data_IF_614186751548
#
_entry.id   IF_614186751548
#
_cell.length_a   1.000
_cell.length_b   1.000
_cell.length_c   1.000
_cell.angle_alpha   90.00
_cell.angle_beta   90.00
_cell.angle_gamma   90.00
#
_symmetry.space_group_name_H-M   'P 1'
#
loop_
_entity.id
_entity.type
_entity.pdbx_description
1 polymer ?
#
# COMPACT_ATOMS: atom_id res chain seq x y z
N UNK A 1 6.84 1.41 15.24
CA UNK A 1 7.02 0.21 14.51
C UNK A 1 8.21 -0.33 14.90
N UNK A 2 8.51 -1.65 14.41
CA UNK A 2 9.47 -2.25 15.32
C UNK A 2 10.93 -1.71 14.33
N UNK A 3 11.87 -1.17 15.55
CA UNK A 3 13.00 -0.25 14.94
C UNK A 3 14.49 -1.41 14.57
N UNK A 4 14.38 -2.59 14.09
CA UNK A 4 15.01 -3.51 13.34
C UNK A 4 14.30 -3.26 11.99
N UNK A 5 12.76 -3.37 11.65
CA UNK A 5 12.35 -3.40 10.65
C UNK A 5 12.56 -1.72 10.23
N UNK A 6 12.23 -1.12 10.48
CA UNK A 6 12.69 0.22 10.39
C UNK A 6 14.00 0.18 9.48
N UNK A 7 15.17 0.45 10.39
CA UNK A 7 16.24 0.04 9.65
C UNK A 7 17.09 -0.51 8.76
N UNK A 8 16.17 -2.18 8.13
CA UNK A 8 16.77 -2.80 7.50
C UNK A 8 15.57 -2.38 5.67
N UNK A 9 14.35 -1.59 5.93
CA UNK A 9 13.97 -1.07 5.16
C UNK A 9 14.47 0.09 4.59
N UNK A 10 15.26 0.87 5.88
CA UNK A 10 16.02 2.45 5.23
C UNK A 10 17.25 1.65 4.79
N UNK A 11 18.05 0.34 4.91
CA UNK A 11 19.32 -0.78 4.54
C UNK A 11 18.77 -0.97 3.40
N UNK A 12 17.49 -1.40 2.69
CA UNK A 12 17.35 -2.21 1.26
C UNK A 12 17.20 -0.29 0.64
N UNK A 13 16.67 0.38 1.03
CA UNK A 13 16.09 1.87 0.42
C UNK A 13 17.69 2.47 -0.53
N UNK A 14 18.50 2.44 0.47
CA UNK A 14 19.83 3.19 0.31
C UNK A 14 20.40 2.38 -0.55
N UNK A 15 20.38 0.94 -0.47
CA UNK A 15 20.85 0.39 -1.65
C UNK A 15 20.83 -0.15 -2.63
N UNK A 16 18.75 -0.15 -2.67
CA UNK A 16 18.20 0.04 -4.26
C UNK A 16 18.43 1.65 -4.78
N UNK A 17 18.45 2.85 -3.92
CA UNK A 17 18.92 3.52 -4.80
C UNK A 17 20.39 3.54 -4.86
N UNK A 18 21.56 3.14 -4.95
CA UNK A 18 23.25 2.71 -5.20
C UNK A 18 22.89 1.97 -6.22
N UNK A 19 22.24 0.68 -6.22
CA UNK A 19 21.86 0.02 -7.79
C UNK A 19 21.41 0.83 -9.04
N UNK A 20 20.13 2.07 -8.33
CA UNK A 20 19.91 2.38 -9.67
C UNK A 20 20.82 3.41 -10.46
N UNK A 21 22.08 4.40 -9.39
CA UNK A 21 22.44 5.26 -10.18
C UNK A 21 24.16 4.36 -10.33
N UNK A 22 24.49 3.40 -9.35
CA UNK A 22 26.24 3.30 -9.82
C UNK A 22 26.25 2.36 -10.73
N UNK A 23 27.56 2.80 -11.82
CA UNK A 23 28.13 2.38 -12.74
C UNK A 23 29.26 1.16 -12.36
N UNK A 24 29.82 1.41 -10.66
CA UNK A 24 30.92 0.94 -10.41
C UNK A 24 30.06 -0.72 -10.17
N UNK A 25 31.14 -1.94 -10.81
CA UNK A 25 31.15 -3.02 -10.21
C UNK A 25 31.31 -3.45 -8.89
N UNK A 26 32.02 -2.91 -8.42
CA UNK A 26 32.35 -2.84 -6.95
C UNK A 26 31.67 -2.37 -6.28
N UNK A 27 30.75 -1.26 -6.36
CA UNK A 27 29.70 -0.67 -5.66
C UNK A 27 28.66 -1.62 -5.85
N UNK A 28 28.25 -2.12 -7.17
CA UNK A 28 26.67 -2.71 -7.08
C UNK A 28 26.93 -3.92 -6.57
N UNK A 29 28.07 -4.43 -6.10
CA UNK A 29 27.97 -5.94 -5.50
C UNK A 29 28.10 -5.58 -3.75
N UNK A 30 28.59 -4.56 -3.23
CA UNK A 30 28.35 -3.98 -1.89
C UNK A 30 26.75 -3.99 -1.26
N UNK A 31 26.17 -2.94 -2.84
CA UNK A 31 24.71 -2.61 -2.69
C UNK A 31 23.87 -3.65 -2.44
N UNK A 32 24.35 -5.01 -3.63
CA UNK A 32 23.41 -6.00 -3.15
C UNK A 32 24.04 -6.65 -1.68
N UNK A 33 25.08 -6.49 -1.51
CA UNK A 33 25.38 -7.37 -0.24
C UNK A 33 24.53 -7.10 0.92
N UNK A 34 23.98 -5.15 0.85
CA UNK A 34 23.04 -4.86 1.58
C UNK A 34 21.91 -5.17 1.25
N UNK A 35 21.52 -5.29 0.52
CA UNK A 35 20.09 -6.19 0.08
C UNK A 35 19.44 -7.35 1.12
N UNK A 36 20.97 -8.17 0.55
CA UNK A 36 20.99 -9.04 1.45
C UNK A 36 20.56 -9.22 2.80
N UNK A 37 21.52 -8.36 3.59
CA UNK A 37 21.44 -8.17 5.31
C UNK A 37 19.98 -7.45 5.36
N UNK A 38 19.55 -6.46 4.74
CA UNK A 38 18.15 -5.90 5.07
C UNK A 38 16.72 -7.07 4.74
N UNK A 39 16.96 -8.03 3.85
CA UNK A 39 16.16 -9.36 4.06
C UNK A 39 16.46 -9.92 5.21
N UNK A 40 17.49 -10.83 5.59
CA UNK A 40 17.51 -11.24 6.68
C UNK A 40 17.16 -10.10 7.68
N UNK A 41 17.67 -9.41 8.27
CA UNK A 41 16.73 -8.87 9.07
C UNK A 41 15.45 -8.90 9.37
N UNK A 42 14.80 -8.13 8.00
CA UNK A 42 13.35 -8.50 7.85
C UNK A 42 12.62 -9.46 8.09
N UNK A 43 13.32 -10.75 7.47
CA UNK A 43 13.10 -12.10 7.92
C UNK A 43 12.90 -12.61 9.65
N UNK A 44 13.94 -12.29 10.09
CA UNK A 44 13.93 -12.29 11.70
C UNK A 44 13.26 -11.57 12.53
N UNK A 45 13.09 -10.17 12.43
CA UNK A 45 12.06 -9.44 12.93
C UNK A 45 10.62 -9.46 12.73
N UNK A 46 10.35 -10.25 11.11
CA UNK A 46 8.90 -10.16 11.35
C UNK A 46 8.43 -11.94 11.05
N UNK A 47 9.31 -12.57 11.00
CA UNK A 47 8.79 -14.36 11.11
C UNK A 47 8.24 -14.74 9.41
N UNK A 48 8.53 -14.07 8.33
CA UNK A 48 9.10 -14.18 7.06
C UNK A 48 9.70 -15.29 6.76
N UNK A 49 9.19 -15.81 6.19
CA UNK A 49 10.15 -16.80 5.14
C UNK A 49 11.24 -15.93 4.26
N UNK A 50 12.64 -15.99 4.23
CA UNK A 50 13.68 -15.33 3.87
C UNK A 50 13.69 -15.34 1.97
N UNK A 51 13.27 -16.49 1.05
CA UNK A 51 12.89 -16.28 -0.01
C UNK A 51 12.02 -15.48 -0.23
N UNK A 52 10.58 -15.24 0.37
CA UNK A 52 9.64 -14.29 -0.01
C UNK A 52 9.99 -12.70 0.40
N UNK A 53 10.94 -12.37 1.29
CA UNK A 53 11.11 -11.55 1.74
C UNK A 53 12.31 -10.83 0.54
N UNK A 54 13.10 -11.85 0.05
CA UNK A 54 14.30 -11.67 -1.30
C UNK A 54 13.61 -11.43 -2.66
N UNK A 55 12.45 -11.84 -2.90
CA UNK A 55 11.30 -11.69 -4.21
C UNK A 55 11.00 -10.76 -4.33
N UNK A 56 10.22 -9.83 -2.53
CA UNK A 56 9.90 -8.54 -2.43
C UNK A 56 10.82 -7.66 -2.82
N UNK A 57 11.93 -7.60 -1.87
CA UNK A 57 13.12 -6.93 -2.36
C UNK A 57 13.76 -6.71 -3.62
N UNK A 58 14.22 -7.87 -4.25
CA UNK A 58 14.27 -7.95 -5.44
C UNK A 58 14.26 -7.63 -6.94
N UNK A 59 12.26 -7.85 -6.50
CA UNK A 59 11.74 -7.39 -8.11
C UNK A 59 11.53 -5.74 -8.03
N UNK A 60 11.60 -5.06 -7.38
CA UNK A 60 11.91 -3.62 -7.25
C UNK A 60 12.69 -3.48 -8.25
N UNK A 61 12.63 -2.57 -8.89
CA UNK A 61 14.09 -1.70 -9.87
C UNK A 61 13.69 -0.75 -9.50
N UNK A 62 14.46 0.27 -9.73
CA UNK A 62 14.96 2.19 -10.25
C UNK A 62 14.44 2.08 -8.16
N UNK A 63 14.59 3.98 -8.64
CA UNK A 63 14.19 4.29 -7.63
C UNK A 63 12.84 4.07 -6.38
N UNK A 64 13.18 3.65 -5.08
CA UNK A 64 11.94 2.73 -4.51
C UNK A 64 11.26 4.51 -3.70
N UNK A 65 9.67 3.91 -4.36
CA UNK A 65 8.56 5.14 -4.03
C UNK A 65 8.21 4.52 -2.97
N UNK A 66 7.12 5.17 -1.95
CA UNK A 66 5.78 4.63 -1.03
C UNK A 66 4.57 4.60 -2.71
N UNK A 67 4.38 3.28 -2.44
CA UNK A 67 2.82 2.75 -3.26
C UNK A 67 1.91 3.25 -2.86
N UNK A 68 0.75 3.66 -4.06
CA UNK A 68 -0.52 4.44 -2.94
C UNK A 68 -1.51 3.30 -3.44
N UNK A 69 -2.05 3.85 -2.55
CA UNK A 69 -3.81 2.77 -1.89
C UNK A 69 -4.59 4.20 -1.54
N UNK A 70 -5.68 3.87 -1.86
CA UNK A 70 -6.79 5.32 -2.14
C UNK A 70 -7.93 4.63 -1.26
N UNK A 71 -8.62 5.33 -0.63
CA UNK A 71 -9.81 5.08 0.50
C UNK A 71 -10.79 5.90 0.42
N UNK A 72 -12.10 5.84 -0.12
CA UNK A 72 -13.47 6.46 -0.24
C UNK A 72 -14.10 6.97 1.02
N UNK A 73 -14.13 7.54 1.58
CA UNK A 73 -15.05 8.05 2.64
C UNK A 73 -16.67 8.41 2.41
N UNK A 74 -17.22 8.08 2.23
CA UNK A 74 -18.80 8.28 1.79
C UNK A 74 -19.62 8.19 3.29
N UNK A 75 -20.07 9.49 3.46
CA UNK A 75 -20.77 10.00 4.40
C UNK A 75 -22.31 9.82 3.80
N UNK A 76 -23.12 9.33 4.58
CA UNK A 76 -24.53 9.65 4.43
C UNK A 76 -25.37 9.05 6.03
N UNK A 77 -26.54 10.91 6.16
CA UNK A 77 -27.37 10.47 7.34
C UNK A 77 -26.13 10.45 8.21
N UNK A 78 -25.18 11.23 8.67
CA UNK A 78 -24.19 10.78 9.71
C UNK A 78 -23.64 9.05 9.60
N UNK A 79 -23.90 8.14 9.17
CA UNK A 79 -22.95 7.00 8.58
C UNK A 79 -22.14 7.00 7.25
N UNK A 80 -20.88 6.27 7.46
CA UNK A 80 -19.98 6.14 6.85
C UNK A 80 -20.32 4.37 6.54
N UNK A 81 -20.24 4.28 5.10
CA UNK A 81 -19.99 3.31 3.84
C UNK A 81 -18.74 2.53 4.24
N UNK A 82 -18.78 1.37 5.01
CA UNK A 82 -18.09 0.34 4.93
C UNK A 82 -18.08 -0.74 4.15
N UNK A 83 -17.08 -1.38 3.88
CA UNK A 83 -17.20 -2.69 3.21
C UNK A 83 -16.46 -4.03 4.39
N UNK A 84 -16.91 -5.32 4.14
CA UNK A 84 -16.12 -5.96 4.85
C UNK A 84 -15.08 -7.05 3.87
N UNK A 85 -13.97 -7.31 4.03
CA UNK A 85 -13.27 -7.94 3.31
C UNK A 85 -13.32 -9.24 3.60
N UNK A 86 -13.82 -10.55 2.33
CA UNK A 86 -14.03 -11.30 2.65
C UNK A 86 -13.18 -12.30 2.90
N UNK A 87 -11.48 -12.16 2.79
CA UNK A 87 -10.13 -12.42 3.05
C UNK A 87 -10.24 -12.81 4.50
N UNK A 88 -10.60 -11.42 5.74
CA UNK A 88 -10.24 -11.48 6.91
C UNK A 88 -11.40 -11.16 7.71
N UNK A 89 -12.37 -10.21 6.99
CA UNK A 89 -13.67 -10.22 7.67
C UNK A 89 -13.48 -8.81 8.57
N UNK A 90 -12.32 -8.35 8.01
CA UNK A 90 -12.37 -6.93 8.83
C UNK A 90 -13.40 -5.89 7.65
N UNK A 91 -13.36 -4.69 8.79
CA UNK A 91 -14.19 -3.72 7.82
C UNK A 91 -13.13 -2.50 7.41
N UNK A 92 -13.38 -2.36 6.06
CA UNK A 92 -12.79 -1.06 5.63
C UNK A 92 -13.68 -0.31 5.06
N UNK A 93 -12.58 1.22 4.52
CA UNK A 93 -13.63 1.70 3.59
C UNK A 93 -13.19 1.36 2.13
N UNK A 94 -14.28 1.51 1.70
CA UNK A 94 -14.07 1.16 -0.14
C UNK A 94 -12.93 1.61 -0.83
N UNK A 95 -12.02 0.54 -1.43
CA UNK A 95 -10.32 1.53 -1.62
C UNK A 95 -9.63 0.17 -1.62
N UNK A 96 -8.51 0.15 -2.75
CA UNK A 96 -7.51 -0.66 -2.34
C UNK A 96 -6.23 0.19 -3.71
N UNK A 97 -5.56 -0.57 -4.08
CA UNK A 97 -4.39 0.37 -4.69
C UNK A 97 -4.15 0.62 -5.97
N UNK A 98 -4.09 2.04 -6.00
CA UNK A 98 -3.77 2.88 -6.91
C UNK A 98 -3.55 2.34 -8.12
N UNK A 99 -4.39 2.29 -9.69
CA UNK A 99 -4.25 2.01 -10.93
C UNK A 99 -3.55 2.55 -11.58
N UNK A 100 -2.48 2.48 -11.93
CA UNK A 100 -1.69 2.97 -13.40
C UNK A 100 -2.60 3.95 -14.25
N UNK A 101 -2.35 5.02 -14.72
CA UNK A 101 -3.24 6.13 -15.86
C UNK A 101 -4.62 6.26 -15.34
N UNK A 102 -4.57 6.29 -13.73
CA UNK A 102 -5.94 6.85 -13.41
C UNK A 102 -5.61 7.12 -12.46
N UNK A 103 -6.48 8.55 -12.64
CA UNK A 103 -6.00 9.70 -11.61
C UNK A 103 -6.90 9.35 -10.40
N UNK A 104 -6.72 9.93 -8.40
CA UNK A 104 -6.99 9.37 -7.67
C UNK A 104 -8.61 9.33 -7.30
N UNK A 105 -9.15 10.70 -8.20
CA UNK A 105 -10.45 10.76 -8.66
C UNK A 105 -11.02 9.56 -9.74
N UNK A 106 -10.87 8.90 -10.22
CA UNK A 106 -11.07 7.75 -10.96
C UNK A 106 -10.83 6.36 -10.17
N UNK A 107 -9.54 6.29 -9.94
CA UNK A 107 -9.62 5.36 -9.17
C UNK A 107 -10.42 4.82 -7.66
N UNK A 108 -10.88 6.55 -7.38
CA UNK A 108 -11.88 6.23 -6.04
C UNK A 108 -13.36 5.73 -6.61
N UNK A 109 -13.75 6.25 -7.53
CA UNK A 109 -15.45 5.81 -8.71
C UNK A 109 -15.08 4.23 -8.64
N UNK A 110 -13.75 3.90 -9.32
CA UNK A 110 -13.95 2.33 -9.46
C UNK A 110 -13.97 1.97 -8.30
N UNK A 111 -13.46 1.80 -7.59
CA UNK A 111 -12.85 0.98 -6.07
C UNK A 111 -14.28 0.89 -5.47
N UNK A 112 -14.92 2.45 -4.98
CA UNK A 112 -16.51 2.63 -4.86
C UNK A 112 -17.38 1.99 -5.16
N UNK A 113 -17.56 1.62 -7.24
CA UNK A 113 -17.98 0.92 -7.58
C UNK A 113 -18.31 -0.46 -7.53
N UNK A 114 -16.71 -0.92 -7.88
CA UNK A 114 -16.75 -2.45 -7.70
C UNK A 114 -16.67 -2.98 -6.52
N UNK A 115 -16.50 -2.34 -4.91
CA UNK A 115 -16.36 -3.37 -4.25
C UNK A 115 -17.78 -3.03 -2.94
N UNK A 116 -18.28 -2.21 -3.12
CA UNK A 116 -19.81 -1.34 -2.62
C UNK A 116 -20.77 -1.13 -3.63
N UNK A 117 -20.57 -1.15 -4.98
CA UNK A 117 -21.62 -0.93 -5.72
C UNK A 117 -22.22 0.29 -5.62
N UNK A 118 -21.50 1.56 -4.94
CA UNK A 118 -21.50 3.01 -5.02
C UNK A 118 -20.68 3.48 -5.97
N UNK A 119 -21.80 4.66 -6.61
CA UNK A 119 -21.37 5.81 -7.43
C UNK A 119 -21.61 6.86 -6.60
N UNK A 120 -20.32 7.37 -6.86
CA UNK A 120 -19.71 8.60 -6.06
C UNK A 120 -18.92 9.51 -6.61
N UNK A 121 -19.48 10.67 -6.34
CA UNK A 121 -18.32 11.94 -6.57
C UNK A 121 -17.41 12.36 -5.56
N UNK A 122 -16.11 12.62 -5.96
CA UNK A 122 -15.10 12.95 -4.76
C UNK A 122 -15.23 14.33 -4.93
N UNK A 123 -14.78 15.03 -3.76
CA UNK A 123 -15.09 16.35 -3.10
C UNK A 123 -13.63 16.72 -2.86
N UNK A 124 -12.99 16.27 -1.61
CA UNK A 124 -12.16 17.04 -1.05
C UNK A 124 -11.03 15.67 -0.66
N UNK A 125 -10.13 15.66 -0.61
CA UNK A 125 -8.79 15.05 0.43
C UNK A 125 -8.86 15.40 1.85
N UNK A 126 -9.09 14.20 2.67
CA UNK A 126 -9.10 14.35 3.88
C UNK A 126 -8.27 14.43 4.68
N UNK A 127 -7.00 13.09 4.42
CA UNK A 127 -5.86 12.77 4.88
C UNK A 127 -5.18 12.24 4.34
N UNK A 128 -3.80 12.04 4.16
CA UNK A 128 -2.82 11.39 3.19
C UNK A 128 -1.74 11.06 4.66
N UNK A 129 -2.09 9.55 4.78
CA UNK A 129 -1.15 8.54 6.38
C UNK A 129 -0.48 7.81 5.30
N UNK A 130 0.83 7.52 6.00
CA UNK A 130 1.39 6.34 6.04
C UNK A 130 0.76 5.08 6.45
N UNK A 131 1.16 4.25 5.84
CA UNK A 131 0.23 3.13 6.36
C UNK A 131 0.71 2.06 7.89
N UNK A 132 2.20 2.45 7.86
CA UNK A 132 2.81 1.41 8.85
C UNK A 132 2.75 2.24 10.14
N UNK A 133 2.62 3.83 9.70
CA UNK A 133 2.06 4.39 11.53
C UNK A 133 0.85 4.32 12.36
N UNK A 134 -0.41 3.93 11.06
CA UNK A 134 -1.08 3.93 11.65
C UNK A 134 -2.27 2.26 11.18
N UNK A 135 -1.81 1.50 11.02
CA UNK A 135 -2.22 0.31 10.58
C UNK A 135 -1.31 -0.61 10.66
N UNK A 136 -1.73 -2.01 11.47
CA UNK A 136 -1.17 -3.34 11.75
C UNK A 136 -1.47 -4.39 10.66
N UNK A 137 -1.33 -5.91 10.54
CA UNK A 137 0.33 -6.05 10.66
C UNK A 137 1.50 -4.99 9.98
N UNK A 138 2.97 -4.87 10.27
CA UNK A 138 3.38 -3.95 9.42
C UNK A 138 3.87 -4.46 8.20
N UNK A 139 3.83 -3.68 6.90
CA UNK A 139 4.25 -4.24 5.97
C UNK A 139 5.77 -3.90 5.55
N UNK A 140 6.53 -4.32 4.69
CA UNK A 140 7.71 -4.13 3.88
C UNK A 140 7.86 -3.18 3.22
N UNK A 141 6.44 -3.08 2.57
CA UNK A 141 6.61 -1.77 1.90
C UNK A 141 5.90 -0.55 2.15
N UNK A 142 6.56 0.44 2.01
CA UNK A 142 5.84 1.94 2.39
C UNK A 142 4.48 1.96 1.26
N UNK A 143 3.39 2.93 2.40
CA UNK A 143 2.38 2.83 1.33
C UNK A 143 1.64 4.37 2.36
N UNK A 144 1.24 4.76 0.83
CA UNK A 144 0.72 6.39 1.31
C UNK A 144 -1.13 5.72 1.01
N UNK A 145 -1.82 5.82 2.15
CA UNK A 145 -3.40 6.09 2.14
C UNK A 145 -4.07 7.32 1.77
N UNK A 146 -4.61 7.24 0.64
CA UNK A 146 -5.21 8.82 0.27
C UNK A 146 -7.15 8.66 0.77
N UNK A 147 -7.15 9.42 1.92
CA UNK A 147 -8.65 9.37 2.14
C UNK A 147 -9.16 10.46 1.48
N UNK A 148 -10.15 10.37 0.78
CA UNK A 148 -11.29 11.33 -0.46
C UNK A 148 -12.82 11.48 0.48
N UNK A 149 -13.28 12.38 0.59
CA UNK A 149 -14.48 12.14 0.89
C UNK A 149 -15.13 12.68 0.00
N UNK A 150 -16.43 11.47 -0.18
CA UNK A 150 -17.41 11.16 -1.36
C UNK A 150 -18.62 11.90 -0.79
N UNK A 151 -19.16 12.60 -1.88
CA UNK A 151 -21.04 12.58 -1.83
C UNK A 151 -21.22 11.15 -2.57
N UNK A 152 -22.62 10.72 -1.91
CA UNK A 152 -22.80 8.88 -2.69
C UNK A 152 -24.18 9.67 -3.33
N UNK A 153 -23.94 9.78 -4.74
CA UNK A 153 -24.87 9.69 -6.03
C UNK A 153 -25.89 8.58 -5.94
N UNK A 154 -25.71 7.28 -5.65
CA UNK A 154 -26.38 6.25 -6.02
C UNK A 154 -25.48 5.29 -5.39
N UNK A 155 -26.28 4.08 -5.02
CA UNK A 155 -26.07 2.99 -4.67
C UNK A 155 -26.86 1.20 -5.29
N UNK A 156 -25.56 0.54 -5.36
CA UNK A 156 -26.99 -0.66 -6.05
C UNK A 156 -25.42 -1.89 -5.37
N UNK A 157 -25.66 -2.37 -3.67
CA UNK A 157 -25.29 -3.64 -3.31
C UNK A 157 -25.40 -4.82 -4.43
N UNK A 158 -24.52 -5.04 -4.89
CA UNK A 158 -24.03 -6.37 -5.32
C UNK A 158 -23.28 -7.29 -5.37
N UNK A 159 -23.22 -8.72 -4.64
CA UNK A 159 -22.01 -9.44 -4.63
C UNK A 159 -21.10 -9.17 -5.84
N UNK A 160 -19.55 -8.94 -4.89
CA UNK A 160 -18.49 -9.21 -5.76
C UNK A 160 -17.44 -10.10 -5.05
N UNK A 161 -16.29 -9.95 -5.39
CA UNK A 161 -15.36 -11.25 -5.40
C UNK A 161 -14.90 -10.95 -3.79
N UNK A 162 -14.16 -9.60 -3.93
CA UNK A 162 -13.70 -8.65 -2.63
C UNK A 162 -14.29 -9.03 -1.41
N UNK A 163 -15.72 -8.02 -1.54
CA UNK A 163 -16.05 -7.71 -0.28
C UNK A 163 -17.71 -8.35 0.04
N UNK A 164 -18.27 -7.65 0.91
CA UNK A 164 -19.27 -8.13 1.54
C UNK A 164 -19.98 -6.74 1.93
#
# INVERSE_FOLDING_TARGET
MNKLLKWATEIDSIAQAGLTYSKDVYDIDRFNQLKNIAADIISESTNLELHKVKEVLFEERGYLTPKVDVRAAIIKENKILLVKEKLDGTWSLPGGWADINLSVSENIKKEAYEEAGAKVKPKSIIAILDRNKHNKPLMVQSIYKIFILCDLLDVNFNDNIETE
#
